data_IF_364650734803
#
_entry.id   IF_364650734803
#
_cell.length_a   1.000
_cell.length_b   1.000
_cell.length_c   1.000
_cell.angle_alpha   90.00
_cell.angle_beta   90.00
_cell.angle_gamma   90.00
#
_symmetry.space_group_name_H-M   'P 1'
#
loop_
_entity.id
_entity.type
_entity.pdbx_description
1 polymer ?
#
# COMPACT_ATOMS: atom_id res chain seq x y z
N UNK A 1 -10.86 -4.96 -21.04
CA UNK A 1 -10.04 -5.84 -20.86
C UNK A 1 -9.00 -4.66 -19.68
N UNK A 2 -9.74 -5.17 -18.94
CA UNK A 2 -9.39 -4.26 -17.47
C UNK A 2 -8.88 -4.88 -16.20
N UNK A 3 -8.33 -4.10 -15.42
CA UNK A 3 -7.34 -4.42 -13.99
C UNK A 3 -8.47 -3.79 -13.07
N UNK A 4 -8.62 -4.38 -12.26
CA UNK A 4 -9.84 -4.69 -11.12
C UNK A 4 -8.86 -4.28 -9.92
N UNK A 5 -8.66 -2.62 -9.34
CA UNK A 5 -7.94 -3.13 -7.85
C UNK A 5 -9.29 -2.73 -6.90
N UNK A 6 -8.98 -3.66 -6.07
CA UNK A 6 -9.80 -3.43 -4.71
C UNK A 6 -8.94 -2.77 -3.64
N UNK A 7 -9.32 -1.90 -2.76
CA UNK A 7 -8.63 -1.47 -1.15
C UNK A 7 -9.37 -2.10 -0.52
N UNK A 8 -8.38 -3.45 0.24
CA UNK A 8 -8.50 -4.33 1.40
C UNK A 8 -8.60 -3.43 2.12
N UNK A 9 -7.54 -3.16 2.79
CA UNK A 9 -6.93 -1.90 4.17
C UNK A 9 -6.56 -0.72 3.43
N UNK A 10 -6.69 0.40 4.31
CA UNK A 10 -6.61 1.83 3.71
C UNK A 10 -6.25 2.39 5.26
N UNK A 11 -5.52 1.87 6.41
CA UNK A 11 -5.88 2.28 7.30
C UNK A 11 -4.21 1.88 7.92
N UNK A 12 -3.16 3.11 8.52
CA UNK A 12 -2.23 2.67 9.45
C UNK A 12 -1.99 1.28 10.54
N UNK A 13 -1.13 1.09 10.84
CA UNK A 13 -0.55 -0.16 11.92
C UNK A 13 -1.67 -0.33 12.65
N UNK A 14 -2.69 0.86 13.56
CA UNK A 14 -3.39 0.01 14.15
C UNK A 14 -4.85 0.11 13.87
N UNK A 15 -5.40 0.63 12.44
CA UNK A 15 -6.92 1.16 11.83
C UNK A 15 -7.66 1.67 12.42
N UNK A 16 -8.68 2.26 11.75
CA UNK A 16 -9.41 3.75 12.36
C UNK A 16 -10.53 2.25 12.36
N UNK A 17 -11.72 2.58 13.19
CA UNK A 17 -11.31 3.28 14.68
C UNK A 17 -9.93 2.36 15.14
N UNK A 18 -9.32 3.37 16.06
CA UNK A 18 -8.12 2.54 16.84
C UNK A 18 -8.71 1.77 18.32
N UNK A 19 -8.55 1.08 18.86
CA UNK A 19 -8.69 -0.29 19.73
C UNK A 19 -8.31 0.72 21.18
N UNK A 20 -9.70 1.02 21.60
CA UNK A 20 -9.62 1.97 23.10
C UNK A 20 -9.51 3.52 22.62
N UNK A 21 -9.65 3.71 21.73
CA UNK A 21 -9.56 5.09 21.27
C UNK A 21 -10.75 5.73 21.34
N UNK A 22 -11.21 7.23 21.82
CA UNK A 22 -12.55 7.97 21.91
C UNK A 22 -12.57 9.21 21.59
N UNK A 23 -11.43 9.51 20.16
CA UNK A 23 -11.47 10.65 19.47
C UNK A 23 -12.36 10.79 18.83
N UNK A 24 -12.89 12.10 18.03
CA UNK A 24 -14.14 12.45 17.34
C UNK A 24 -14.10 11.46 16.08
N UNK A 25 -13.38 11.33 15.90
CA UNK A 25 -12.78 10.26 14.32
C UNK A 25 -13.38 9.07 15.00
N UNK A 26 -12.70 8.15 15.53
CA UNK A 26 -13.21 7.26 15.97
C UNK A 26 -14.79 6.82 16.76
N UNK A 27 -15.18 8.08 17.19
CA UNK A 27 -16.35 7.32 17.46
C UNK A 27 -17.58 7.57 16.48
N UNK A 28 -17.58 8.44 15.41
CA UNK A 28 -18.14 8.34 14.46
C UNK A 28 -17.82 7.32 12.68
N UNK A 29 -16.89 7.02 13.06
CA UNK A 29 -16.39 5.60 12.38
C UNK A 29 -17.05 4.31 13.13
N UNK A 30 -17.34 4.26 14.05
CA UNK A 30 -17.72 3.36 14.82
C UNK A 30 -19.44 3.59 15.15
N UNK A 31 -19.31 4.55 14.63
CA UNK A 31 -21.65 5.21 14.51
C UNK A 31 -21.71 4.90 13.28
N UNK A 32 -20.98 4.82 12.53
CA UNK A 32 -21.36 4.78 11.04
C UNK A 32 -21.13 3.90 10.31
N UNK A 33 -20.49 2.55 10.99
CA UNK A 33 -19.77 1.54 10.51
C UNK A 33 -18.67 1.47 9.31
N UNK A 34 -18.05 3.04 9.84
CA UNK A 34 -16.17 2.83 8.96
C UNK A 34 -15.16 2.42 9.58
N UNK A 35 -14.46 1.61 8.38
CA UNK A 35 -13.32 0.85 9.22
C UNK A 35 -12.53 1.12 8.06
N UNK A 36 -10.87 1.49 8.48
CA UNK A 36 -10.11 1.36 7.72
C UNK A 36 -8.92 0.29 8.69
N UNK A 37 -8.91 -0.83 7.88
CA UNK A 37 -8.45 -1.93 8.08
C UNK A 37 -6.47 -1.81 7.77
N UNK A 38 -5.37 -2.60 8.64
CA UNK A 38 -3.99 -1.90 7.84
C UNK A 38 -4.17 -2.90 6.40
N UNK A 39 -3.40 -1.89 5.84
CA UNK A 39 -3.07 -1.42 4.29
C UNK A 39 -3.10 -3.03 3.85
N UNK A 40 -4.03 -3.23 2.71
CA UNK A 40 -3.62 -4.33 1.73
C UNK A 40 -4.46 -4.08 0.35
N UNK A 41 -3.83 -4.54 -1.21
CA UNK A 41 -4.57 -4.16 -2.02
C UNK A 41 -4.52 -5.56 -3.09
N UNK A 42 -6.09 -5.89 -3.57
CA UNK A 42 -6.33 -6.72 -4.08
C UNK A 42 -6.07 -6.02 -5.79
N UNK A 43 -5.35 -6.91 -6.42
CA UNK A 43 -5.62 -6.60 -7.94
C UNK A 43 -5.83 -8.00 -9.29
N UNK A 44 -7.07 -7.25 -9.76
CA UNK A 44 -7.71 -8.39 -10.54
C UNK A 44 -7.33 -8.17 -12.38
N UNK A 45 -6.47 -9.10 -12.85
CA UNK A 45 -6.19 -9.33 -14.33
C UNK A 45 -7.44 -9.82 -14.87
N UNK A 46 -8.82 -8.99 -15.17
CA UNK A 46 -9.72 -9.76 -15.54
C UNK A 46 -9.94 -9.99 -17.50
N UNK A 47 -8.81 -10.40 -17.57
CA UNK A 47 -8.45 -10.79 -18.89
C UNK A 47 -7.47 -12.34 -19.02
N UNK A 48 -7.11 -12.43 -17.47
CA UNK A 48 -6.45 -13.70 -17.42
C UNK A 48 -7.27 -14.49 -16.20
N UNK A 49 -8.13 -13.69 -15.81
CA UNK A 49 -8.82 -14.44 -14.14
C UNK A 49 -7.91 -14.25 -13.09
N UNK A 50 -6.75 -14.45 -12.90
CA UNK A 50 -5.66 -13.97 -11.98
C UNK A 50 -5.58 -12.66 -11.35
N UNK A 51 -5.30 -13.24 -9.76
CA UNK A 51 -4.77 -12.08 -8.85
C UNK A 51 -3.72 -12.12 -8.09
N UNK A 52 -3.20 -10.65 -7.71
CA UNK A 52 -2.11 -10.12 -7.12
C UNK A 52 -2.68 -9.48 -5.78
N UNK A 53 -2.35 -10.11 -4.58
CA UNK A 53 -1.84 -9.31 -3.45
C UNK A 53 -1.17 -8.29 -2.83
N UNK A 54 -1.38 -7.28 -2.73
CA UNK A 54 -0.38 -6.75 -2.61
C UNK A 54 -0.67 -6.39 -0.68
N UNK A 55 0.51 -6.61 -0.33
CA UNK A 55 0.84 -6.64 1.32
C UNK A 55 -0.17 -8.18 1.76
N UNK A 56 0.31 -9.10 2.83
CA UNK A 56 -0.60 -9.47 3.50
C UNK A 56 -0.94 -8.89 4.92
N UNK A 57 -1.52 -8.02 5.26
CA UNK A 57 -2.62 -7.76 6.03
C UNK A 57 -2.47 -8.85 6.92
N UNK A 58 -2.37 -8.66 8.83
CA UNK A 58 -3.09 -9.30 9.79
C UNK A 58 -4.72 -9.59 9.27
N UNK A 59 -5.35 -8.36 8.84
CA UNK A 59 -6.88 -8.77 8.72
C UNK A 59 -7.12 -9.32 7.13
N UNK A 60 -6.17 -10.18 6.76
CA UNK A 60 -6.45 -10.81 5.69
C UNK A 60 -7.73 -11.74 5.70
N UNK A 61 -7.73 -12.43 6.57
CA UNK A 61 -9.05 -13.09 6.72
C UNK A 61 -10.61 -12.35 6.62
N UNK A 62 -10.15 -11.48 7.30
CA UNK A 62 -11.38 -10.33 7.55
C UNK A 62 -11.97 -9.62 6.23
N UNK A 63 -10.80 -8.81 5.93
CA UNK A 63 -11.23 -8.73 4.39
C UNK A 63 -11.48 -9.21 3.74
N UNK A 64 -10.66 -10.53 3.28
CA UNK A 64 -11.66 -11.34 1.92
C UNK A 64 -13.06 -11.57 2.29
N UNK A 65 -13.13 -12.00 3.59
CA UNK A 65 -14.92 -12.09 4.17
C UNK A 65 -15.86 -11.23 4.04
N UNK A 66 -15.34 -9.55 3.48
CA UNK A 66 -15.98 -8.27 3.94
C UNK A 66 -15.91 -7.70 1.84
N UNK A 67 -15.12 -8.34 1.23
CA UNK A 67 -15.11 -7.63 0.04
C UNK A 67 -15.71 -8.67 -0.63
N UNK A 68 -15.40 -10.09 -0.54
CA UNK A 68 -15.97 -11.58 -1.75
C UNK A 68 -14.76 -11.27 -2.63
N UNK A 69 -13.99 -10.76 -2.39
CA UNK A 69 -12.63 -11.04 -3.13
C UNK A 69 -12.52 -12.70 -3.62
N UNK A 70 -11.22 -13.19 -4.73
CA UNK A 70 -11.22 -14.02 -4.78
C UNK A 70 -9.74 -14.48 -4.40
N UNK A 71 -9.26 -15.46 -3.75
CA UNK A 71 -7.90 -15.68 -3.44
C UNK A 71 -6.94 -15.36 -4.35
N UNK A 72 -5.77 -14.75 -3.94
CA UNK A 72 -4.57 -14.32 -5.24
C UNK A 72 -3.68 -15.73 -5.13
N UNK A 73 -3.22 -15.67 -6.45
CA UNK A 73 -2.65 -16.69 -7.31
C UNK A 73 -1.22 -16.52 -6.87
N UNK A 74 -0.65 -14.78 -6.68
CA UNK A 74 0.72 -14.61 -6.20
C UNK A 74 -0.19 -13.54 -5.15
N UNK A 75 1.52 -13.15 -4.61
CA UNK A 75 1.58 -11.92 -3.96
C UNK A 75 2.51 -11.25 -3.53
N UNK A 76 2.28 -10.12 -3.54
CA UNK A 76 3.77 -9.15 -3.25
C UNK A 76 3.98 -8.24 -1.87
N UNK A 77 5.27 -8.59 -1.49
CA UNK A 77 5.78 -8.11 0.14
C UNK A 77 6.52 -7.20 -0.15
N UNK A 78 5.80 -5.51 0.46
CA UNK A 78 6.55 -4.66 0.68
C UNK A 78 7.46 -4.24 0.99
N UNK A 79 7.48 -4.81 2.83
CA UNK A 79 8.32 -4.90 3.97
C UNK A 79 7.59 -5.58 5.01
N UNK A 80 8.83 -5.64 5.94
CA UNK A 80 8.75 -6.54 6.65
C UNK A 80 7.61 -6.28 8.30
N UNK A 81 7.18 -4.79 8.24
CA UNK A 81 6.39 -4.77 9.35
C UNK A 81 5.08 -5.61 9.48
N UNK A 82 4.68 -6.05 11.02
CA UNK A 82 3.72 -6.86 11.13
C UNK A 82 2.25 -6.45 10.11
N UNK A 83 1.96 -5.31 10.26
CA UNK A 83 0.38 -4.81 9.11
C UNK A 83 0.47 -5.06 8.20
N UNK A 84 1.58 -5.51 7.11
CA UNK A 84 2.03 -6.19 6.16
C UNK A 84 2.15 -7.44 5.43
N UNK A 85 2.77 -8.22 6.94
CA UNK A 85 3.34 -9.44 6.59
C UNK A 85 2.61 -10.66 7.04
N UNK A 86 1.74 -10.05 8.55
CA UNK A 86 1.04 -11.36 9.91
C UNK A 86 -0.13 -12.09 9.22
N UNK A 87 -0.82 -11.65 7.86
CA UNK A 87 -1.80 -12.18 7.44
C UNK A 87 -1.15 -13.58 6.72
N UNK A 88 0.08 -13.75 6.09
CA UNK A 88 0.19 -14.53 5.55
C UNK A 88 0.27 -16.29 5.98
N UNK A 89 0.52 -16.16 7.19
CA UNK A 89 0.57 -17.16 8.05
C UNK A 89 -1.22 -17.97 7.99
N UNK A 90 -1.99 -16.98 7.40
CA UNK A 90 -3.35 -17.75 6.90
C UNK A 90 -3.13 -18.73 5.67
N UNK A 91 -2.43 -18.73 5.30
CA UNK A 91 -2.01 -19.47 3.73
C UNK A 91 -1.76 -20.74 4.07
N UNK A 92 -1.90 -21.25 5.36
CA UNK A 92 -1.71 -22.78 5.77
C UNK A 92 -2.70 -23.71 5.43
N UNK A 93 -3.76 -22.71 5.16
CA UNK A 93 -5.36 -23.53 5.15
C UNK A 93 -6.48 -23.08 4.18
N UNK A 94 -5.87 -22.04 3.40
CA UNK A 94 -6.99 -21.75 2.20
C UNK A 94 -5.73 -21.93 1.08
N UNK A 95 -4.54 -22.24 1.12
CA UNK A 95 -3.65 -21.99 -0.85
C UNK A 95 -3.70 -23.33 -0.63
N UNK A 96 -3.59 -24.10 -1.87
CA UNK A 96 -2.69 -25.23 -2.24
C UNK A 96 -1.06 -24.97 -2.51
N UNK A 97 -1.23 -23.67 -3.59
CA UNK A 97 0.19 -23.37 -3.35
C UNK A 97 -0.16 -21.68 -3.29
N UNK A 98 1.05 -20.79 -3.25
CA UNK A 98 1.19 -19.18 -3.45
C UNK A 98 2.63 -19.06 -3.94
N UNK A 99 2.97 -18.12 -4.62
CA UNK A 99 3.96 -17.40 -4.92
C UNK A 99 4.01 -16.42 -4.19
N UNK A 100 4.99 -15.76 -3.44
CA UNK A 100 5.40 -14.71 -2.92
C UNK A 100 6.60 -13.98 -2.77
N UNK A 101 6.05 -12.57 -3.76
CA UNK A 101 7.42 -12.04 -4.29
C UNK A 101 7.80 -11.46 -3.55
N UNK A 102 9.03 -10.58 -3.25
CA UNK A 102 9.43 -9.81 -2.10
C UNK A 102 11.16 -9.34 -2.69
N UNK A 103 11.44 -8.37 -2.80
CA UNK A 103 12.76 -7.95 -2.86
C UNK A 103 13.97 -8.56 -2.09
N UNK A 104 15.11 -8.75 -2.55
CA UNK A 104 15.95 -9.71 -2.63
C UNK A 104 17.20 -8.65 -2.16
N UNK A 105 17.20 -7.21 -2.01
CA UNK A 105 18.49 -6.45 -1.92
C UNK A 105 18.72 -6.81 -0.27
N UNK A 106 19.80 -7.32 0.30
CA UNK A 106 19.60 -6.71 1.44
C UNK A 106 19.71 -5.53 2.33
N UNK A 107 18.95 -5.59 4.04
CA UNK A 107 18.17 -4.96 4.53
C UNK A 107 19.57 -4.20 5.44
N UNK A 108 20.37 -3.19 5.42
CA UNK A 108 21.67 -3.16 6.22
C UNK A 108 21.60 -2.80 7.45
N UNK A 109 20.12 -3.09 8.55
CA UNK A 109 20.07 -3.03 9.46
C UNK A 109 19.54 -4.15 10.14
N UNK A 110 19.08 -5.22 9.36
CA UNK A 110 18.63 -6.61 9.63
C UNK A 110 19.79 -7.67 8.84
N UNK A 111 20.56 -7.31 8.17
CA UNK A 111 21.37 -8.40 7.64
C UNK A 111 20.37 -9.50 6.16
N UNK A 112 19.45 -9.66 6.76
CA UNK A 112 18.20 -9.96 5.45
C UNK A 112 17.53 -9.05 4.27
N UNK A 113 17.57 -9.93 2.99
CA UNK A 113 16.08 -9.09 2.44
C UNK A 113 15.17 -9.28 3.27
N UNK A 114 14.01 -8.68 2.20
CA UNK A 114 12.65 -8.58 2.70
C UNK A 114 12.10 -10.56 2.16
N UNK A 115 12.65 -10.88 1.07
CA UNK A 115 12.56 -11.98 0.48
C UNK A 115 13.25 -13.17 2.10
N UNK A 116 14.54 -12.98 2.10
CA UNK A 116 14.70 -13.72 3.23
C UNK A 116 14.16 -14.01 4.66
N UNK A 117 14.03 -12.76 4.99
CA UNK A 117 13.32 -12.81 6.61
C UNK A 117 11.80 -13.18 6.25
N UNK A 118 11.03 -13.41 5.43
CA UNK A 118 9.26 -13.54 4.94
C UNK A 118 9.75 -15.55 4.66
N UNK A 119 10.61 -16.21 4.06
CA UNK A 119 11.10 -17.56 4.28
C UNK A 119 11.56 -17.83 5.05
N UNK A 120 12.60 -16.87 6.32
CA UNK A 120 13.01 -17.80 7.47
C UNK A 120 11.77 -17.47 8.48
N UNK A 121 10.69 -16.42 8.64
CA UNK A 121 9.31 -15.98 9.35
C UNK A 121 8.13 -17.49 9.62
N UNK A 122 8.30 -17.72 8.05
CA UNK A 122 7.77 -18.55 7.24
C UNK A 122 7.55 -19.62 7.17
N UNK A 123 8.71 -20.39 7.45
CA UNK A 123 9.43 -21.80 6.72
C UNK A 123 8.54 -22.64 7.26
N UNK A 124 7.35 -22.67 7.78
CA UNK A 124 7.00 -23.39 8.32
C UNK A 124 5.83 -23.76 7.26
N UNK A 125 5.82 -22.89 6.45
CA UNK A 125 4.54 -23.14 5.06
C UNK A 125 5.33 -23.71 4.01
N UNK A 126 5.21 -24.90 3.79
CA UNK A 126 5.82 -25.43 2.79
C UNK A 126 4.84 -25.22 1.42
N UNK A 127 3.52 -24.62 1.05
CA UNK A 127 3.43 -24.29 -0.05
C UNK A 127 3.41 -22.73 -0.05
N UNK A 128 4.29 -21.73 0.60
CA UNK A 128 4.62 -20.79 0.42
C UNK A 128 5.75 -20.38 -0.79
N UNK A 129 6.19 -20.68 -2.13
CA UNK A 129 7.01 -20.17 -2.55
C UNK A 129 7.57 -18.71 -2.49
N UNK A 130 8.56 -18.26 -1.86
CA UNK A 130 9.16 -17.52 -1.77
C UNK A 130 10.02 -16.85 -2.67
N UNK A 131 9.66 -15.88 -4.31
CA UNK A 131 10.18 -16.06 -5.39
C UNK A 131 11.07 -14.59 -5.08
N UNK A 132 12.32 -14.27 -4.96
CA UNK A 132 12.81 -13.42 -4.71
C UNK A 132 13.32 -12.35 -5.75
N UNK A 133 13.11 -10.83 -5.89
CA UNK A 133 12.67 -10.09 -6.48
C UNK A 133 13.52 -9.26 -6.59
N UNK A 134 14.45 -8.55 -7.84
CA UNK A 134 15.05 -7.54 -7.82
C UNK A 134 14.31 -6.21 -8.12
N UNK A 135 14.82 -5.35 -6.84
CA UNK A 135 14.38 -3.87 -7.32
C UNK A 135 14.32 -3.39 -8.42
N UNK A 136 13.26 -2.52 -9.04
CA UNK A 136 13.98 -1.81 -10.29
C UNK A 136 13.54 -3.10 -11.35
N UNK A 137 13.64 -3.63 -11.59
CA UNK A 137 13.77 -4.76 -12.56
C UNK A 137 12.48 -5.36 -12.85
N UNK A 138 11.40 -5.33 -13.89
CA UNK A 138 10.07 -5.60 -14.26
C UNK A 138 10.01 -6.91 -13.94
N UNK A 139 8.88 -7.41 -13.22
CA UNK A 139 9.01 -9.21 -13.25
C UNK A 139 7.00 -9.24 -13.53
N UNK A 140 6.93 -10.16 -14.76
CA UNK A 140 5.55 -10.90 -14.86
C UNK A 140 4.51 -11.32 -14.43
N UNK A 141 4.01 -11.08 -13.47
CA UNK A 141 3.07 -11.93 -12.38
C UNK A 141 1.34 -11.55 -12.57
N UNK A 142 0.56 -12.77 -12.64
CA UNK A 142 -0.63 -12.89 -13.26
C UNK A 142 -0.95 -11.63 -14.24
N UNK A 143 -0.14 -12.17 -15.69
CA UNK A 143 -0.31 -11.97 -16.65
C UNK A 143 0.08 -9.68 -16.67
N UNK A 144 0.78 -9.21 -15.36
CA UNK A 144 0.64 -7.72 -15.19
C UNK A 144 2.22 -7.39 -15.40
N UNK A 145 2.45 -6.21 -15.26
CA UNK A 145 4.24 -6.33 -15.41
C UNK A 145 4.74 -5.37 -13.53
N UNK A 146 4.80 -6.16 -12.92
CA UNK A 146 5.25 -5.62 -11.45
C UNK A 146 6.56 -5.03 -11.35
N UNK A 147 6.57 -4.55 -11.14
CA UNK A 147 7.93 -3.22 -10.29
C UNK A 147 8.21 -3.11 -9.04
N UNK A 148 8.87 -3.49 -8.42
CA UNK A 148 9.00 -2.96 -6.74
C UNK A 148 10.23 -1.35 -6.92
N UNK A 149 9.81 -0.94 -6.31
CA UNK A 149 11.23 0.51 -6.09
C UNK A 149 11.05 1.08 -4.76
N UNK A 150 12.48 1.24 -4.52
CA UNK A 150 13.09 1.19 -3.15
C UNK A 150 12.59 2.34 -2.94
N UNK A 151 12.04 2.39 -1.48
CA UNK A 151 11.64 3.60 -0.94
C UNK A 151 12.07 4.41 0.95
N UNK A 152 11.66 5.74 0.85
CA UNK A 152 12.75 5.64 2.53
C UNK A 152 11.68 5.75 3.40
N UNK A 153 11.79 4.08 3.99
CA UNK A 153 11.08 3.84 5.29
C UNK A 153 11.87 3.44 6.55
N UNK A 154 12.88 4.22 7.71
CA UNK A 154 13.95 4.15 8.43
C UNK A 154 12.96 3.22 9.67
N UNK A 155 13.56 2.17 10.16
CA UNK A 155 14.60 1.74 9.82
C UNK A 155 14.99 0.79 8.77
N UNK A 156 13.71 0.14 8.32
CA UNK A 156 14.09 -0.69 7.51
C UNK A 156 14.05 -0.76 6.01
N UNK A 157 14.11 -1.28 4.92
CA UNK A 157 14.11 -1.35 3.60
C UNK A 157 12.37 -1.37 3.64
N UNK A 158 12.23 -0.41 2.48
CA UNK A 158 10.69 -0.52 2.09
C UNK A 158 10.57 -0.46 0.66
N UNK A 159 9.95 -1.16 0.16
CA UNK A 159 9.25 -0.90 -1.54
C UNK A 159 7.78 -0.45 -1.73
N UNK A 160 7.95 0.53 -2.41
CA UNK A 160 6.57 1.03 -3.42
C UNK A 160 6.30 0.16 -5.03
N UNK A 161 5.25 0.17 -5.25
CA UNK A 161 5.04 -0.36 -6.35
C UNK A 161 4.51 0.42 -7.84
N UNK A 162 5.21 -0.05 -9.12
CA UNK A 162 4.56 -0.17 -10.45
C UNK A 162 3.47 -1.08 -10.82
N UNK A 163 2.24 -1.85 -11.17
CA UNK A 163 1.56 -2.54 -11.70
C UNK A 163 0.97 -2.06 -13.04
N UNK A 164 1.67 -2.45 -14.04
CA UNK A 164 1.24 -2.17 -15.55
C UNK A 164 0.73 -3.38 -15.92
N UNK A 165 -0.80 -3.20 -16.80
CA UNK A 165 -0.95 -4.09 -18.08
C UNK A 165 -0.40 -3.81 -19.30
N UNK A 166 0.45 -4.94 -19.51
CA UNK A 166 1.29 -4.42 -20.83
C UNK A 166 0.65 -4.73 -22.28
N UNK A 167 -0.67 -4.79 -22.27
CA UNK A 167 -1.85 -4.71 -23.27
C UNK A 167 -2.33 -3.63 -23.38
N UNK A 168 -2.50 -2.99 -22.62
CA UNK A 168 -3.11 -1.69 -22.37
C UNK A 168 -3.04 -0.45 -22.20
N UNK A 169 -1.54 -0.45 -21.28
CA UNK A 169 -1.06 0.71 -20.60
C UNK A 169 -1.33 1.06 -19.30
N UNK A 170 -2.81 0.40 -19.26
CA UNK A 170 -3.63 0.48 -17.49
C UNK A 170 -2.28 0.27 -16.47
N UNK A 171 -2.30 1.72 -15.74
CA UNK A 171 -0.96 2.06 -14.40
C UNK A 171 -2.29 1.76 -12.89
N UNK A 172 -1.12 1.31 -12.07
CA UNK A 172 -1.21 1.64 -11.08
C UNK A 172 -0.09 1.53 -10.05
N UNK A 173 -0.31 2.73 -9.21
CA UNK A 173 1.13 3.16 -8.35
C UNK A 173 0.89 3.08 -7.18
N UNK A 174 1.67 2.62 -6.60
CA UNK A 174 1.35 2.39 -4.96
C UNK A 174 3.13 2.95 -4.20
N UNK A 175 2.91 3.92 -3.46
CA UNK A 175 3.77 4.44 -3.03
C UNK A 175 5.12 3.74 -1.95
N UNK A 176 3.68 2.68 -1.25
CA UNK A 176 4.63 2.25 -0.07
C UNK A 176 4.46 3.19 0.90
N UNK A 177 4.91 2.48 1.86
CA UNK A 177 5.18 3.42 3.33
C UNK A 177 6.54 4.23 3.23
N UNK A 178 6.20 5.35 3.35
CA UNK A 178 7.38 6.12 2.91
C UNK A 178 7.45 7.52 3.21
N UNK A 179 8.88 8.53 3.76
CA UNK A 179 8.67 9.48 3.89
C UNK A 179 8.55 10.27 1.81
N UNK A 180 8.81 11.72 2.19
CA UNK A 180 9.26 12.12 0.93
C UNK A 180 9.66 11.96 0.04
N UNK A 181 11.15 12.11 0.78
CA UNK A 181 12.35 11.71 -0.03
C UNK A 181 12.28 10.23 -0.84
N UNK A 182 11.05 10.34 -1.66
CA UNK A 182 11.20 9.35 -2.88
C UNK A 182 12.44 9.39 -3.85
N UNK A 183 13.38 7.99 -4.23
CA UNK A 183 14.32 8.30 -4.80
C UNK A 183 13.94 8.98 -6.10
N UNK A 184 14.72 9.34 -7.38
CA UNK A 184 14.45 9.42 -8.04
C UNK A 184 13.75 8.39 -9.22
N UNK A 185 15.05 7.52 -9.01
CA UNK A 185 14.51 6.35 -10.29
C UNK A 185 13.63 5.60 -9.81
N UNK A 186 12.79 5.62 -8.73
CA UNK A 186 11.98 5.50 -8.12
C UNK A 186 10.27 5.97 -8.45
N UNK A 187 10.79 7.41 -8.16
CA UNK A 187 9.72 8.62 -8.95
C UNK A 187 9.60 7.84 -10.50
N UNK A 188 10.61 8.09 -11.37
CA UNK A 188 10.39 7.66 -12.75
C UNK A 188 9.69 6.67 -13.15
N UNK A 189 9.76 5.47 -12.41
CA UNK A 189 9.43 4.26 -12.34
C UNK A 189 7.74 4.82 -12.06
N UNK A 190 7.22 4.98 -10.92
CA UNK A 190 5.98 5.49 -10.49
C UNK A 190 5.22 6.33 -11.12
N UNK A 191 6.16 7.17 -12.62
CA UNK A 191 5.36 8.38 -12.69
C UNK A 191 4.28 7.78 -13.49
N UNK A 192 3.13 9.03 -14.28
CA UNK A 192 1.86 8.74 -14.88
C UNK A 192 1.20 7.61 -14.80
N UNK A 193 0.86 7.40 -13.19
CA UNK A 193 0.05 6.49 -13.28
C UNK A 193 -1.85 7.25 -13.39
N UNK A 194 -2.54 6.17 -13.93
CA UNK A 194 -4.06 6.23 -13.61
C UNK A 194 -4.79 6.15 -12.37
N UNK A 195 -4.46 5.44 -11.26
CA UNK A 195 -4.67 5.58 -9.83
C UNK A 195 -3.14 5.73 -8.93
N UNK A 196 -3.24 6.37 -7.67
CA UNK A 196 -1.75 6.46 -7.49
C UNK A 196 -2.26 6.15 -6.02
N UNK A 197 -2.06 4.88 -5.40
CA UNK A 197 -2.46 5.20 -4.05
C UNK A 197 -0.94 5.38 -2.99
N UNK A 198 -0.78 6.71 -2.49
CA UNK A 198 -0.19 7.32 -2.11
C UNK A 198 -0.59 7.03 -0.13
N UNK A 199 0.81 6.90 0.24
CA UNK A 199 0.81 7.33 1.84
C UNK A 199 0.64 8.12 2.45
N UNK A 200 0.14 8.40 3.51
CA UNK A 200 -0.56 10.01 3.94
C UNK A 200 -0.63 9.74 5.12
N UNK A 201 0.04 9.30 6.18
CA UNK A 201 -0.37 8.97 7.32
C UNK A 201 -1.37 10.30 8.45
N UNK A 202 -0.58 11.43 8.03
CA UNK A 202 -1.24 12.21 8.91
C UNK A 202 -1.33 13.48 8.13
N UNK A 203 -2.64 14.95 8.28
CA UNK A 203 -2.16 16.10 8.01
C UNK A 203 -0.63 16.87 8.41
N UNK A 204 -0.34 17.68 7.87
CA UNK A 204 1.23 18.44 7.85
C UNK A 204 0.90 19.34 9.20
N UNK A 205 -0.26 19.70 9.58
CA UNK A 205 0.08 20.38 10.57
C UNK A 205 0.17 19.51 12.19
N UNK A 206 0.05 18.31 12.20
CA UNK A 206 0.08 17.56 13.22
C UNK A 206 1.73 17.32 13.05
N UNK A 207 2.60 17.55 12.49
CA UNK A 207 3.83 17.82 12.47
C UNK A 207 4.79 18.41 13.87
N UNK A 208 3.47 20.09 13.90
CA UNK A 208 4.02 20.86 15.40
C UNK A 208 3.97 19.70 16.67
N UNK A 209 3.82 18.55 16.80
CA UNK A 209 3.06 17.94 18.35
C UNK A 209 3.81 16.42 18.06
N UNK A 210 4.44 16.69 16.39
CA UNK A 210 5.41 15.29 16.59
C UNK A 210 6.94 15.50 17.10
N UNK A 211 7.42 14.80 18.22
CA UNK A 211 8.45 14.99 18.78
C UNK A 211 9.73 15.20 18.02
N UNK A 212 9.88 15.01 16.37
CA UNK A 212 11.29 14.87 15.77
C UNK A 212 10.72 16.39 15.25
N UNK A 213 9.35 16.56 14.61
CA UNK A 213 8.65 17.88 13.77
C UNK A 213 8.38 17.18 12.49
N UNK A 214 8.27 17.80 11.67
CA UNK A 214 7.74 17.30 9.81
C UNK A 214 9.42 17.44 9.17
N UNK A 215 9.34 17.09 8.24
CA UNK A 215 10.73 17.72 7.01
C UNK A 215 10.15 17.70 5.71
N UNK A 216 11.12 17.86 4.17
CA UNK A 216 10.85 18.37 3.38
C UNK A 216 9.85 19.67 3.16
N UNK A 217 9.92 20.52 3.65
CA UNK A 217 9.19 21.44 4.09
C UNK A 217 8.97 21.89 2.20
N UNK A 218 8.05 22.70 1.93
CA UNK A 218 7.69 23.57 0.98
C UNK A 218 8.06 24.93 0.83
N UNK A 219 7.86 25.21 -0.28
CA UNK A 219 7.84 26.87 -0.23
C UNK A 219 7.48 28.05 0.78
N UNK A 220 6.38 27.31 1.48
CA UNK A 220 5.51 28.21 2.76
C UNK A 220 6.02 27.83 4.03
N UNK A 221 6.97 26.46 3.78
CA UNK A 221 7.66 25.78 4.80
C UNK A 221 6.41 24.83 5.21
N UNK A 222 5.55 24.22 4.93
CA UNK A 222 4.78 22.77 5.19
C UNK A 222 5.59 21.55 4.93
N UNK A 223 5.59 21.03 6.16
CA UNK A 223 6.18 20.28 6.19
C UNK A 223 5.30 18.62 4.92
N UNK A 224 6.41 17.96 3.95
CA UNK A 224 5.34 16.74 3.16
C UNK A 224 6.25 15.04 4.00
N UNK A 225 6.66 15.53 4.68
CA UNK A 225 7.30 14.32 5.92
C UNK A 225 6.91 14.41 7.21
N UNK A 226 6.10 13.28 7.78
CA UNK A 226 5.58 13.49 9.35
C UNK A 226 6.89 12.28 9.83
N UNK A 227 7.83 13.08 10.64
CA UNK A 227 8.44 12.54 11.40
C UNK A 227 9.69 12.11 10.51
N UNK A 228 10.52 11.21 9.92
CA UNK A 228 10.68 10.38 9.63
C UNK A 228 10.88 9.61 8.42
N UNK A 229 9.50 9.04 8.11
CA UNK A 229 9.11 7.57 7.62
C UNK A 229 7.88 7.53 6.53
N UNK A 230 6.61 8.78 7.15
CA UNK A 230 5.93 8.43 6.26
C UNK A 230 4.94 9.92 6.04
N UNK A 231 4.77 10.06 4.60
CA UNK A 231 4.41 11.07 4.06
C UNK A 231 3.03 11.98 5.13
N UNK A 232 3.10 13.21 5.42
CA UNK A 232 2.39 13.89 5.45
C UNK A 232 0.95 14.02 4.12
N UNK A 233 -0.43 14.25 4.09
CA UNK A 233 -1.94 14.59 3.23
C UNK A 233 -0.91 15.74 2.27
N UNK A 234 -0.40 16.68 2.84
CA UNK A 234 0.27 17.78 1.77
C UNK A 234 1.80 16.69 1.01
N UNK A 235 2.65 16.04 1.82
CA UNK A 235 3.36 15.04 1.14
C UNK A 235 3.05 14.52 0.02
N UNK A 236 1.91 13.50 0.32
CA UNK A 236 1.38 12.34 -0.49
C UNK A 236 0.57 13.42 -1.73
N UNK A 237 0.00 14.42 -1.24
CA UNK A 237 -0.28 15.10 -2.76
C UNK A 237 0.22 16.01 -3.55
N UNK A 238 1.24 16.50 -3.30
CA UNK A 238 2.68 17.10 -3.94
C UNK A 238 3.70 15.97 -4.93
N UNK A 239 3.50 14.68 -4.18
CA UNK A 239 4.30 14.04 -4.84
C UNK A 239 2.99 13.28 -5.95
N UNK A 240 2.33 13.41 -5.84
CA UNK A 240 1.28 12.38 -6.95
C UNK A 240 1.17 13.81 -7.77
N UNK A 241 1.23 15.03 -7.59
CA UNK A 241 1.33 16.17 -9.03
C UNK A 241 2.49 16.32 -9.06
N UNK A 242 3.86 15.77 -8.62
CA UNK A 242 4.85 15.52 -9.31
C UNK A 242 4.65 14.66 -10.64
N UNK A 243 4.64 13.30 -9.70
CA UNK A 243 3.68 12.09 -10.79
C UNK A 243 2.94 12.31 -12.23
N UNK A 244 2.70 13.37 -11.71
CA UNK A 244 1.22 13.38 -13.07
C UNK A 244 0.43 12.57 -12.98
N UNK A 245 -0.34 11.74 -11.32
CA UNK A 245 -1.41 10.87 -11.40
C UNK A 245 -2.89 11.24 -11.84
N UNK A 246 -3.18 10.67 -12.67
CA UNK A 246 -4.86 10.75 -12.87
C UNK A 246 -5.41 10.51 -11.88
N UNK A 247 -5.94 9.59 -10.92
CA UNK A 247 -7.01 9.46 -9.40
C UNK A 247 -5.59 8.94 -8.56
N UNK A 248 -5.48 10.21 -7.33
CA UNK A 248 -4.74 9.38 -6.14
C UNK A 248 -5.57 9.36 -4.81
N UNK A 249 -5.43 8.65 -4.52
CA UNK A 249 -5.97 8.05 -3.23
C UNK A 249 -5.10 7.66 -2.13
N UNK A 250 -5.67 8.29 -1.11
CA UNK A 250 -4.74 8.60 0.54
C UNK A 250 -4.79 7.43 0.97
N UNK A 251 -3.63 6.61 1.04
CA UNK A 251 -3.81 5.14 2.11
C UNK A 251 -2.62 5.06 3.11
N UNK A 252 -2.76 4.50 3.86
CA UNK A 252 -1.92 4.02 5.37
C UNK A 252 -2.74 5.35 6.37
N UNK A 253 -4.04 5.55 6.24
CA UNK A 253 -4.33 6.78 6.88
C UNK A 253 -4.07 6.30 8.68
N UNK A 254 -3.75 6.99 9.57
CA UNK A 254 -4.07 7.40 11.05
C UNK A 254 -5.46 8.13 11.28
N UNK A 255 -5.52 7.72 12.58
CA UNK A 255 -7.33 8.39 12.96
C UNK A 255 -6.92 9.47 13.67
N UNK A 256 -5.80 10.32 12.89
CA UNK A 256 -5.66 12.00 13.57
C UNK A 256 -6.27 12.47 12.16
N UNK A 257 -7.14 12.37 11.34
CA UNK A 257 -7.52 13.59 10.50
C UNK A 257 -8.63 14.33 11.10
N UNK A 258 -9.11 15.11 11.41
CA UNK A 258 -10.09 15.49 11.66
C UNK A 258 -11.55 14.89 11.07
N UNK A 259 -12.50 14.85 11.99
CA UNK A 259 -13.63 14.62 11.55
C UNK A 259 -14.40 14.62 9.88
N UNK A 260 -14.13 15.81 10.06
CA UNK A 260 -14.80 17.02 9.10
C UNK A 260 -14.43 16.55 7.52
N UNK A 261 -13.07 15.68 7.43
CA UNK A 261 -11.99 15.37 6.20
C UNK A 261 -12.04 14.01 6.38
N UNK A 262 -12.10 13.40 7.59
CA UNK A 262 -11.27 12.03 7.86
C UNK A 262 -12.27 10.82 6.87
N UNK A 263 -13.37 10.96 5.96
CA UNK A 263 -14.08 10.01 5.22
C UNK A 263 -14.21 10.84 4.00
N UNK A 264 -13.97 11.77 3.61
CA UNK A 264 -13.83 12.36 2.19
C UNK A 264 -12.67 12.24 1.45
N UNK A 265 -13.14 12.55 -0.02
CA UNK A 265 -12.11 12.18 -0.86
C UNK A 265 -10.77 13.35 -0.66
N UNK A 266 -9.71 13.01 -0.76
CA UNK A 266 -9.05 11.69 -1.42
C UNK A 266 -8.71 10.93 -0.58
N UNK A 267 -9.45 10.85 0.49
CA UNK A 267 -9.06 9.57 1.58
C UNK A 267 -9.46 8.39 1.68
N UNK A 268 -9.17 7.42 1.05
CA UNK A 268 -9.69 6.11 0.79
C UNK A 268 -10.15 5.32 1.90
N UNK A 269 -11.52 5.02 1.09
CA UNK A 269 -11.74 3.88 2.54
C UNK A 269 -11.89 2.44 2.15
N UNK A 270 -11.85 1.66 3.29
CA UNK A 270 -11.66 -0.05 2.72
C UNK A 270 -13.13 -0.21 1.83
N UNK A 271 -12.70 -0.76 0.74
CA UNK A 271 -13.34 -1.60 -0.21
C UNK A 271 -13.76 -0.86 -1.72
N UNK A 272 -13.41 0.28 -1.73
CA UNK A 272 -13.22 1.32 -2.45
C UNK A 272 -12.76 -0.19 -3.93
N UNK A 273 -13.81 0.17 -5.34
CA UNK A 273 -12.98 -0.53 -6.07
C UNK A 273 -12.83 0.17 -7.40
N UNK A 274 -11.86 0.29 -8.05
CA UNK A 274 -11.67 1.10 -8.83
C UNK A 274 -11.43 -0.42 -10.62
N UNK A 275 -11.61 0.45 -11.59
CA UNK A 275 -11.30 -0.48 -12.76
C UNK A 275 -10.74 0.14 -14.04
N UNK A 276 -9.87 0.16 -14.01
CA UNK A 276 -8.65 0.38 -15.52
C UNK A 276 -8.33 0.01 -16.57
N UNK A 277 -8.50 0.69 -17.96
CA UNK A 277 -8.47 0.05 -18.80
C UNK A 277 -7.31 0.88 -20.01
N UNK A 278 -6.83 1.51 -19.51
CA UNK A 278 -5.55 2.36 -20.45
C UNK A 278 -5.91 3.42 -20.69
N UNK A 279 -7.20 3.47 -20.75
CA UNK A 279 -7.59 4.86 -21.41
C UNK A 279 -8.82 5.54 -20.68
N UNK A 280 -9.28 4.94 -19.24
CA UNK A 280 -10.38 6.07 -18.56
C UNK A 280 -10.23 4.63 -17.32
N UNK A 281 -10.14 5.60 -15.99
CA UNK A 281 -10.69 4.75 -14.81
C UNK A 281 -12.18 5.34 -14.11
N UNK A 282 -12.65 4.28 -13.70
CA UNK A 282 -13.97 4.09 -13.49
C UNK A 282 -13.75 3.74 -11.62
N UNK A 283 -14.85 4.41 -11.21
CA UNK A 283 -14.50 3.52 -9.40
C UNK A 283 -16.01 3.28 -9.95
N UNK A 284 -16.17 1.94 -8.91
CA UNK A 284 -17.48 0.81 -9.02
C UNK A 284 -18.05 0.40 -7.55
N UNK A 285 -17.36 1.24 -6.52
CA UNK A 285 -18.21 0.73 -5.13
C UNK A 285 -19.88 1.61 -5.18
#
# INVERSE_FOLDING_TARGET
MTVRVTLLGTGDTTGTPTVGCDCDTCEAARERGLERTRFSVHVENERTGESLLVDFSPDFRYQFLREDVPLPDAAVITHVHFDHLDGLGNAFRVFDSLEVYAANETDPETGESVAETVASDYHYLDLVDVVPTTPLEPTRICGLEVTLVPVVHPPLVCYGLAIEDPETGAKLSISGDTSYAVPQESRDVLADPDLFLADAIVPAHLCEYHPIGGRHEDDDGVPRTFGTKHMTREGALDLADELNAGLTRLVHLAHFYPLEEAFEDPLALDGETYVLDGESLERVD
#
